data_IF_580952486858
#
_entry.id   IF_580952486858
#
_cell.length_a   1.000
_cell.length_b   1.000
_cell.length_c   1.000
_cell.angle_alpha   90.00
_cell.angle_beta   90.00
_cell.angle_gamma   90.00
#
_symmetry.space_group_name_H-M   'P 1'
#
loop_
_entity.id
_entity.type
_entity.pdbx_description
1 polymer ?
#
# COMPACT_ATOMS: atom_id res chain seq x y z
N UNK A 1 -18.44 9.07 19.44
CA UNK A 1 -17.65 8.98 19.19
C UNK A 1 -17.26 7.10 18.28
N UNK A 2 -17.09 6.41 19.22
CA UNK A 2 -16.92 4.72 19.28
C UNK A 2 -18.35 4.46 18.23
N UNK A 3 -19.10 4.91 18.04
CA UNK A 3 -20.16 4.19 17.87
C UNK A 3 -19.80 4.84 16.07
N UNK A 4 -19.63 5.24 15.82
CA UNK A 4 -19.64 6.19 14.25
C UNK A 4 -18.59 4.96 13.41
N UNK A 5 -17.47 5.02 14.68
CA UNK A 5 -16.43 4.31 13.86
C UNK A 5 -16.53 2.87 13.65
N UNK A 6 -17.46 1.80 14.71
CA UNK A 6 -18.13 0.44 14.61
C UNK A 6 -19.23 0.67 13.36
N UNK A 7 -20.06 1.50 12.97
CA UNK A 7 -21.00 1.99 11.89
C UNK A 7 -20.09 1.85 10.43
N UNK A 8 -18.88 2.47 10.31
CA UNK A 8 -17.70 2.54 9.68
C UNK A 8 -17.26 1.09 9.09
N UNK A 9 -16.72 0.58 10.07
CA UNK A 9 -16.61 -0.83 10.45
C UNK A 9 -17.43 -1.99 10.03
N UNK A 10 -18.86 -2.09 9.99
CA UNK A 10 -20.13 -2.57 9.84
C UNK A 10 -20.24 -2.12 8.37
N UNK A 11 -20.39 -1.14 8.10
CA UNK A 11 -20.64 -0.57 6.33
C UNK A 11 -19.49 -1.58 5.43
N UNK A 12 -17.82 -1.25 6.12
CA UNK A 12 -17.12 -1.80 5.03
C UNK A 12 -16.72 -3.53 5.39
N UNK A 13 -17.54 -4.00 6.47
CA UNK A 13 -17.50 -5.13 6.48
C UNK A 13 -18.48 -5.64 5.23
N UNK A 14 -19.46 -5.18 5.12
CA UNK A 14 -20.92 -5.08 4.71
C UNK A 14 -20.51 -5.60 2.94
N UNK A 15 -19.48 -4.63 2.63
CA UNK A 15 -19.05 -4.00 1.29
C UNK A 15 -18.03 -5.45 1.05
N UNK A 16 -17.22 -5.83 1.71
CA UNK A 16 -16.43 -6.96 2.06
C UNK A 16 -17.06 -7.83 1.57
N UNK A 17 -18.21 -8.43 2.57
CA UNK A 17 -18.98 -9.73 1.74
C UNK A 17 -19.74 -9.40 0.62
N UNK A 18 -19.99 -8.64 0.31
CA UNK A 18 -21.12 -8.51 -0.96
C UNK A 18 -20.25 -7.95 -2.31
N UNK A 19 -18.97 -7.53 -1.73
CA UNK A 19 -18.02 -8.07 -3.02
C UNK A 19 -17.32 -9.28 -2.74
N UNK A 20 -17.03 -9.94 -2.00
CA UNK A 20 -16.72 -11.90 -1.99
C UNK A 20 -17.60 -12.83 -2.25
N UNK A 21 -19.08 -12.37 -1.77
CA UNK A 21 -19.76 -12.76 -2.96
C UNK A 21 -20.35 -12.96 -4.51
N UNK A 22 -20.31 -11.49 -4.69
CA UNK A 22 -20.17 -11.24 -6.15
C UNK A 22 -18.87 -11.91 -6.65
N UNK A 23 -17.80 -12.40 -6.28
CA UNK A 23 -16.85 -12.82 -6.80
C UNK A 23 -16.99 -14.18 -6.31
N UNK A 24 -17.64 -14.82 -5.60
CA UNK A 24 -17.93 -16.54 -5.25
C UNK A 24 -18.59 -16.68 -6.55
N UNK A 25 -19.58 -16.07 -6.26
CA UNK A 25 -20.70 -16.57 -7.67
C UNK A 25 -20.43 -16.15 -9.64
N UNK A 26 -18.88 -15.35 -9.17
CA UNK A 26 -18.72 -15.21 -10.39
C UNK A 26 -17.61 -15.90 -10.92
N UNK A 27 -17.29 -17.49 -9.94
CA UNK A 27 -16.20 -18.28 -10.19
C UNK A 27 -17.27 -19.79 -10.82
N UNK A 28 -18.59 -19.65 -9.71
CA UNK A 28 -19.60 -20.55 -9.98
C UNK A 28 -20.86 -20.48 -11.65
N UNK A 29 -20.31 -19.39 -12.06
CA UNK A 29 -21.22 -19.36 -13.37
C UNK A 29 -20.35 -19.90 -14.44
N UNK A 30 -20.18 -20.93 -15.32
CA UNK A 30 -19.61 -20.96 -16.62
C UNK A 30 -19.39 -20.21 -17.44
N UNK A 31 -20.34 -19.05 -17.87
CA UNK A 31 -20.89 -18.68 -18.88
C UNK A 31 -19.97 -17.03 -18.53
N UNK A 32 -19.37 -16.51 -17.30
CA UNK A 32 -18.57 -15.87 -16.85
C UNK A 32 -17.20 -16.68 -16.74
N UNK A 33 -16.65 -16.99 -18.15
CA UNK A 33 -15.55 -16.99 -18.65
C UNK A 33 -14.93 -15.27 -18.68
N UNK A 34 -15.04 -14.51 -17.73
CA UNK A 34 -14.87 -13.47 -18.14
C UNK A 34 -13.45 -13.46 -17.45
N UNK A 35 -12.24 -13.13 -18.97
CA UNK A 35 -11.12 -13.62 -18.95
C UNK A 35 -9.84 -14.03 -17.50
N UNK A 36 -9.88 -14.95 -17.28
CA UNK A 36 -9.69 -15.31 -16.13
C UNK A 36 -8.21 -14.44 -15.42
N UNK A 37 -7.19 -13.89 -16.92
CA UNK A 37 -6.78 -13.08 -16.53
C UNK A 37 -7.03 -11.90 -16.42
N UNK A 38 -8.14 -11.17 -16.60
CA UNK A 38 -8.72 -9.86 -16.11
C UNK A 38 -9.20 -9.71 -14.50
N UNK A 39 -9.84 -10.90 -14.57
CA UNK A 39 -10.08 -10.66 -13.02
C UNK A 39 -8.57 -11.42 -11.98
N UNK A 40 -7.57 -12.39 -12.55
CA UNK A 40 -5.86 -11.95 -12.29
C UNK A 40 -5.40 -10.90 -11.97
N UNK A 41 -6.08 -10.03 -13.26
CA UNK A 41 -5.41 -8.35 -13.28
C UNK A 41 -5.67 -7.63 -12.26
N UNK A 42 -7.68 -7.51 -11.89
CA UNK A 42 -7.90 -6.81 -10.82
C UNK A 42 -7.78 -7.42 -9.36
N UNK A 43 -7.38 -9.12 -9.19
CA UNK A 43 -6.88 -8.70 -7.91
C UNK A 43 -5.19 -9.07 -8.01
N UNK A 44 -4.57 -8.88 -8.88
CA UNK A 44 -3.00 -8.50 -8.70
C UNK A 44 -3.23 -7.11 -8.47
N UNK A 45 -4.48 -6.10 -8.79
CA UNK A 45 -3.68 -4.52 -8.12
C UNK A 45 -4.35 -5.22 -6.45
N UNK A 46 -5.09 -5.69 -6.16
CA UNK A 46 -5.85 -5.81 -4.70
C UNK A 46 -4.70 -5.55 -4.02
N UNK A 47 -3.43 -6.47 -4.08
CA UNK A 47 -2.29 -7.08 -3.01
C UNK A 47 -1.60 -5.74 -3.62
N UNK A 48 -1.31 -4.25 -2.80
CA UNK A 48 -0.50 -3.42 -3.30
C UNK A 48 1.00 -3.34 -1.89
N UNK A 49 1.85 -2.79 -1.85
CA UNK A 49 3.41 -3.11 -0.97
C UNK A 49 3.10 -1.25 -1.06
N UNK A 50 3.39 -0.68 0.22
CA UNK A 50 3.87 0.66 0.16
C UNK A 50 5.27 0.90 0.12
N UNK A 51 6.11 1.57 -0.58
CA UNK A 51 7.57 1.84 -0.74
C UNK A 51 7.77 3.10 -0.70
N UNK A 52 8.37 3.31 -0.46
CA UNK A 52 9.95 4.64 -0.88
C UNK A 52 10.80 4.37 -2.10
N UNK A 53 10.68 4.93 -3.02
CA UNK A 53 12.06 4.67 -3.78
C UNK A 53 13.60 4.98 -3.08
N UNK A 54 14.66 4.43 -3.53
CA UNK A 54 15.44 4.38 -2.84
C UNK A 54 16.40 5.61 -3.02
N UNK A 55 15.79 6.42 -4.11
CA UNK A 55 16.70 7.77 -4.53
C UNK A 55 16.28 9.09 -3.32
N UNK A 56 15.19 8.77 -2.67
CA UNK A 56 14.43 9.65 -2.02
C UNK A 56 15.02 9.19 -0.59
N UNK A 57 16.36 8.50 0.10
CA UNK A 57 16.81 7.42 1.23
C UNK A 57 17.24 8.17 2.08
N UNK A 58 18.46 8.56 1.31
CA UNK A 58 19.06 9.32 1.70
C UNK A 58 18.69 10.98 2.79
N UNK A 59 18.07 11.77 1.78
CA UNK A 59 17.25 12.72 2.20
C UNK A 59 16.07 12.52 3.54
N UNK A 60 15.72 11.60 3.71
CA UNK A 60 14.65 10.89 4.19
C UNK A 60 15.20 10.52 5.61
N UNK A 61 16.15 9.59 5.64
CA UNK A 61 16.63 9.29 6.52
C UNK A 61 17.49 10.52 7.55
N UNK A 62 18.24 11.96 6.53
CA UNK A 62 19.02 12.68 7.35
C UNK A 62 17.92 13.64 7.77
N UNK A 63 16.67 13.72 7.18
CA UNK A 63 16.03 14.70 7.68
C UNK A 63 13.94 14.38 8.00
N UNK A 64 13.36 14.11 7.68
CA UNK A 64 12.46 13.58 8.46
C UNK A 64 12.32 12.80 9.08
N UNK A 65 12.68 11.57 8.22
CA UNK A 65 12.58 10.24 9.07
C UNK A 65 13.17 9.91 10.77
N UNK A 66 14.81 10.91 10.79
CA UNK A 66 15.18 11.12 12.06
C UNK A 66 14.56 11.87 12.46
N UNK A 67 13.88 12.72 12.56
CA UNK A 67 13.13 13.89 13.10
C UNK A 67 11.45 12.67 13.28
N UNK A 68 11.13 12.14 13.06
CA UNK A 68 10.33 11.09 13.22
C UNK A 68 10.15 10.56 14.33
N UNK A 69 11.45 9.75 14.21
CA UNK A 69 11.96 9.07 14.96
C UNK A 69 12.28 9.65 16.62
N UNK A 70 12.96 10.70 16.24
CA UNK A 70 13.10 11.32 17.75
C UNK A 70 12.44 12.39 18.69
N UNK A 71 11.27 12.48 17.69
CA UNK A 71 10.60 13.17 18.27
C UNK A 71 9.74 13.02 19.04
N UNK A 72 9.34 14.08 20.44
CA UNK A 72 8.71 13.29 21.20
C UNK A 72 6.74 14.06 21.41
N UNK A 73 6.62 14.89 21.03
CA UNK A 73 5.28 15.49 20.45
C UNK A 73 4.82 14.92 19.62
N UNK A 74 3.74 13.87 19.72
CA UNK A 74 2.83 13.22 19.05
C UNK A 74 2.20 14.12 17.61
N UNK A 75 1.48 15.50 17.62
CA UNK A 75 1.15 16.46 17.07
C UNK A 75 2.14 16.49 15.79
N UNK A 76 3.45 16.96 16.08
CA UNK A 76 4.73 17.12 15.44
C UNK A 76 5.14 15.96 14.66
N UNK A 77 5.00 14.53 15.71
CA UNK A 77 5.04 13.24 14.61
C UNK A 77 4.33 13.01 13.43
N UNK A 78 2.84 13.16 13.80
CA UNK A 78 1.98 13.05 12.83
C UNK A 78 2.09 14.37 11.33
N UNK A 79 2.65 15.36 11.89
CA UNK A 79 3.04 16.15 10.68
C UNK A 79 4.50 15.74 9.71
N UNK A 80 5.13 15.45 10.61
CA UNK A 80 6.21 14.50 10.05
C UNK A 80 6.09 13.21 9.20
N UNK A 81 4.83 12.70 10.01
CA UNK A 81 4.57 10.98 9.10
C UNK A 81 3.87 11.45 7.85
N UNK A 82 2.82 12.64 7.74
CA UNK A 82 2.31 13.08 6.52
C UNK A 82 3.49 13.31 5.50
N UNK A 83 4.25 13.81 5.88
CA UNK A 83 5.36 14.45 5.04
C UNK A 83 6.07 13.11 4.33
N UNK A 84 6.70 12.20 5.33
CA UNK A 84 7.19 10.93 5.20
C UNK A 84 5.92 10.58 3.82
N UNK A 85 4.99 10.44 4.24
CA UNK A 85 3.89 9.34 3.35
C UNK A 85 3.71 9.91 1.66
N UNK A 86 4.20 11.71 1.55
CA UNK A 86 4.60 11.84 0.36
C UNK A 86 5.02 11.36 -0.91
N UNK A 87 5.82 10.61 -0.21
CA UNK A 87 7.40 9.81 -0.56
C UNK A 87 7.24 8.30 -0.98
N UNK A 88 5.77 8.33 -0.16
CA UNK A 88 5.33 6.95 -0.30
C UNK A 88 4.60 6.93 -1.64
N UNK A 89 4.77 5.17 -2.46
CA UNK A 89 4.45 4.83 -3.90
C UNK A 89 3.47 3.65 -3.44
N UNK A 90 2.58 3.40 -3.75
CA UNK A 90 1.88 2.56 -3.73
C UNK A 90 2.44 1.26 -5.06
N UNK A 91 2.75 0.28 -4.93
CA UNK A 91 3.16 -0.78 -6.05
C UNK A 91 2.40 -1.98 -5.99
N UNK A 92 2.28 -2.90 -7.22
CA UNK A 92 1.42 -3.91 -6.77
C UNK A 92 2.51 -5.05 -6.20
N UNK A 93 2.20 -6.01 -5.56
CA UNK A 93 3.31 -6.94 -5.16
C UNK A 93 3.98 -7.79 -6.00
N UNK A 94 3.02 -7.95 -6.84
CA UNK A 94 4.16 -8.60 -7.90
C UNK A 94 4.90 -8.06 -8.75
N UNK A 95 4.76 -6.48 -8.73
CA UNK A 95 6.16 -5.88 -9.38
C UNK A 95 7.14 -6.06 -8.81
N UNK A 96 7.04 -5.94 -7.41
CA UNK A 96 8.14 -5.70 -6.31
C UNK A 96 8.58 -7.32 -5.87
N UNK A 97 8.04 -8.49 -6.17
CA UNK A 97 8.39 -9.78 -6.03
C UNK A 97 9.83 -9.67 -6.70
N UNK A 98 10.36 -10.21 -5.44
CA UNK A 98 11.99 -10.60 -6.32
C UNK A 98 12.61 -9.03 -6.13
N UNK A 99 12.41 -8.06 -5.89
CA UNK A 99 13.27 -7.00 -5.81
C UNK A 99 13.60 -6.70 -4.23
N UNK A 100 14.86 -6.18 -4.38
CA UNK A 100 15.18 -6.14 -2.68
C UNK A 100 14.51 -5.06 -2.08
N UNK A 101 13.48 -5.59 -1.28
CA UNK A 101 12.85 -4.59 0.20
C UNK A 101 13.36 -4.55 1.13
N UNK A 102 13.82 -3.54 1.75
CA UNK A 102 14.05 -3.46 3.25
C UNK A 102 13.01 -2.36 3.97
N UNK A 103 12.89 -3.24 5.19
CA UNK A 103 11.69 -2.20 6.32
C UNK A 103 12.14 -0.81 6.54
N UNK A 104 11.81 0.03 6.29
CA UNK A 104 11.27 1.52 6.91
C UNK A 104 11.50 1.46 8.33
N UNK A 105 12.69 2.00 8.81
CA UNK A 105 13.04 2.39 10.18
C UNK A 105 11.38 2.89 10.96
N UNK A 106 10.95 2.15 12.31
CA UNK A 106 9.59 2.86 12.77
C UNK A 106 8.25 3.26 11.81
N UNK A 107 8.34 2.87 10.52
CA UNK A 107 7.35 2.97 10.02
C UNK A 107 6.51 1.62 9.57
N UNK A 108 5.31 1.07 9.55
CA UNK A 108 4.55 -0.20 9.40
C UNK A 108 4.20 -0.06 7.94
N UNK A 109 4.49 -1.41 7.94
CA UNK A 109 4.39 -1.88 6.07
C UNK A 109 4.86 -0.75 5.26
N UNK A 110 6.30 -0.24 5.57
CA UNK A 110 6.84 1.08 4.73
C UNK A 110 7.92 0.14 4.38
N UNK A 111 8.63 0.10 3.16
CA UNK A 111 9.84 -0.54 2.24
C UNK A 111 10.16 0.46 1.62
N UNK A 112 11.73 0.27 1.55
CA UNK A 112 12.99 1.09 0.90
C UNK A 112 12.63 -0.12 -0.40
N UNK A 113 12.23 0.68 -1.70
CA UNK A 113 13.00 -0.14 -2.84
C UNK A 113 14.24 0.04 -3.59
N UNK A 114 14.80 -0.79 -3.77
CA UNK A 114 16.14 -0.91 -4.36
C UNK A 114 15.75 -1.24 -5.49
N UNK A 115 15.08 0.01 -6.45
CA UNK A 115 15.17 -0.35 -8.04
C UNK A 115 14.84 0.79 -8.37
N UNK A 116 15.11 0.78 -9.71
CA UNK A 116 14.76 2.20 -10.27
C UNK A 116 13.16 2.67 -10.35
N UNK A 117 12.43 3.36 -10.08
CA UNK A 117 11.39 3.92 -9.96
C UNK A 117 11.02 5.09 -10.51
N UNK A 118 10.14 5.03 -11.68
CA UNK A 118 9.57 6.19 -12.35
C UNK A 118 8.42 6.10 -12.25
N UNK A 119 7.85 7.63 -12.39
CA UNK A 119 6.74 8.01 -12.17
C UNK A 119 5.55 7.46 -13.31
N UNK A 120 6.27 8.02 -14.35
CA UNK A 120 5.69 7.15 -15.95
C UNK A 120 5.61 5.80 -16.06
N UNK A 121 6.46 5.12 -15.55
CA UNK A 121 6.71 3.58 -16.31
C UNK A 121 6.50 2.26 -14.81
N UNK A 122 6.89 3.20 -13.88
CA UNK A 122 6.85 2.56 -12.57
C UNK A 122 7.80 2.18 -12.28
N UNK A 123 7.67 0.44 -11.81
CA UNK A 123 9.05 0.15 -10.97
C UNK A 123 9.61 -0.52 -12.48
N UNK A 124 10.90 -0.54 -12.91
CA UNK A 124 11.41 -0.47 -13.90
C UNK A 124 12.06 -2.19 -13.76
N UNK A 125 12.11 -3.22 -14.51
CA UNK A 125 12.89 -4.17 -14.24
C UNK A 125 13.70 -4.83 -14.00
#
# INVERSE_FOLDING_TARGET
MYKKIEQVDQGYKEDYEKAKRFIENLWETDEFKLEKEKAQQLFRDIYTKTIIPEKFRDDLENGLLREYINNKDINERVKLLAKILEYTVTVPEYKVKGKQLEPVKKLKNVYWLKADYSPETGVEE
#
